data_IF_429895149846
#
_entry.id   IF_429895149846
#
_cell.length_a   1.000
_cell.length_b   1.000
_cell.length_c   1.000
_cell.angle_alpha   90.00
_cell.angle_beta   90.00
_cell.angle_gamma   90.00
#
_symmetry.space_group_name_H-M   'P 1'
#
loop_
_entity.id
_entity.type
_entity.pdbx_description
1 polymer ?
#
# COMPACT_ATOMS: atom_id res chain seq x y z
N UNK A 1 25.53 30.72 8.54
CA UNK A 1 23.77 30.74 8.51
C UNK A 1 24.29 29.88 7.18
N UNK A 2 22.70 29.01 7.00
CA UNK A 2 22.55 28.35 5.56
C UNK A 2 21.10 29.06 5.30
N UNK A 3 20.97 29.19 3.83
CA UNK A 3 19.46 29.30 3.53
C UNK A 3 18.63 28.59 3.34
N UNK A 4 18.14 28.53 4.31
CA UNK A 4 16.80 27.16 3.97
C UNK A 4 15.48 27.77 2.82
N UNK A 5 15.49 26.69 2.41
CA UNK A 5 14.20 27.47 1.50
C UNK A 5 13.17 26.20 1.01
N UNK A 6 11.89 26.18 0.48
CA UNK A 6 11.30 24.90 -0.30
C UNK A 6 9.47 25.80 0.02
N UNK A 7 9.11 24.75 -0.86
CA UNK A 7 7.71 25.23 -1.67
C UNK A 7 6.46 23.93 -1.08
N UNK A 8 5.55 24.59 -0.10
CA UNK A 8 4.21 23.55 0.14
C UNK A 8 2.80 23.68 -0.88
N UNK A 9 2.38 22.42 -1.15
CA UNK A 9 1.08 22.77 -2.27
C UNK A 9 0.43 21.75 -1.35
N UNK A 10 -0.81 22.21 -1.74
CA UNK A 10 -1.65 21.18 -1.30
C UNK A 10 -2.20 19.57 -2.19
N UNK A 11 -2.89 19.04 -2.08
CA UNK A 11 -3.21 17.71 -3.08
C UNK A 11 -3.67 18.03 -5.09
N UNK A 12 -3.90 19.31 -4.46
CA UNK A 12 -4.61 19.80 -6.28
C UNK A 12 -2.88 21.15 -6.51
N UNK A 13 -1.92 21.04 -5.97
CA UNK A 13 -0.92 21.62 -5.87
C UNK A 13 -1.03 23.30 -5.67
N UNK A 14 -1.99 23.66 -5.13
CA UNK A 14 -2.34 24.90 -5.03
C UNK A 14 -1.82 25.38 -3.63
N UNK A 15 -1.26 26.58 -3.33
CA UNK A 15 -0.23 27.39 -2.39
C UNK A 15 -0.68 27.00 -0.98
N UNK A 16 -0.16 26.04 -0.05
CA UNK A 16 -0.59 25.74 1.07
C UNK A 16 -0.69 27.06 1.95
N UNK A 17 -1.61 27.39 2.94
CA UNK A 17 -1.16 28.49 3.96
C UNK A 17 -0.43 27.76 5.45
N UNK A 18 0.90 28.41 6.10
CA UNK A 18 0.98 27.87 7.02
C UNK A 18 2.57 28.53 7.81
N UNK A 19 2.84 27.78 8.77
CA UNK A 19 4.42 28.05 8.74
C UNK A 19 5.16 26.95 9.28
N UNK A 20 6.54 27.25 9.00
CA UNK A 20 7.24 26.13 10.01
C UNK A 20 8.13 26.50 11.07
N UNK A 21 7.86 25.55 11.87
CA UNK A 21 8.90 26.10 13.60
C UNK A 21 9.73 24.82 13.40
N UNK A 22 11.04 25.84 13.85
CA UNK A 22 11.91 24.92 13.86
C UNK A 22 12.48 25.52 15.26
N UNK A 23 12.25 24.39 16.52
CA UNK A 23 12.80 24.63 17.67
C UNK A 23 14.03 23.66 17.72
N UNK A 24 15.08 24.82 18.61
CA UNK A 24 16.55 24.35 18.93
C UNK A 24 16.25 22.95 19.49
N UNK A 25 17.26 21.61 19.49
CA UNK A 25 17.40 20.75 20.04
C UNK A 25 18.61 20.68 21.19
N UNK A 26 19.33 21.32 21.27
CA UNK A 26 20.91 21.65 22.31
C UNK A 26 21.62 22.21 21.12
N UNK A 27 23.07 22.44 21.34
CA UNK A 27 23.65 22.77 20.85
C UNK A 27 24.76 21.70 20.85
N UNK A 28 25.30 20.97 19.99
CA UNK A 28 26.26 20.29 19.20
C UNK A 28 27.44 21.15 19.52
N UNK A 29 28.86 20.37 20.12
CA UNK A 29 29.87 20.92 19.71
C UNK A 29 30.42 20.94 18.71
N UNK A 30 29.79 20.66 17.55
CA UNK A 30 30.69 20.27 16.37
C UNK A 30 30.89 21.39 15.91
N UNK A 31 30.84 23.04 16.67
CA UNK A 31 30.62 24.67 15.82
C UNK A 31 31.99 24.64 17.10
N UNK A 32 32.32 24.23 18.36
CA UNK A 32 33.55 24.53 19.23
C UNK A 32 34.57 24.65 18.63
N UNK A 33 34.74 23.70 17.54
CA UNK A 33 36.07 23.13 17.12
C UNK A 33 36.91 24.33 16.09
N UNK A 34 36.43 25.38 16.12
CA UNK A 34 37.03 26.36 14.84
C UNK A 34 36.72 27.54 15.73
N UNK A 35 37.20 28.03 17.10
CA UNK A 35 37.38 29.24 17.89
C UNK A 35 36.39 30.27 17.45
N UNK A 36 35.23 29.96 16.86
CA UNK A 36 33.84 30.64 16.76
C UNK A 36 33.21 30.57 17.96
N UNK A 37 32.33 31.86 18.31
CA UNK A 37 31.57 31.88 19.12
C UNK A 37 30.86 31.13 18.85
N UNK A 38 29.87 30.42 19.78
CA UNK A 38 28.90 29.41 19.95
C UNK A 38 27.83 30.38 20.10
N UNK A 39 26.90 30.41 18.70
CA UNK A 39 25.85 30.74 18.41
C UNK A 39 24.51 29.95 18.95
N UNK A 40 24.14 30.00 19.73
CA UNK A 40 22.58 29.52 20.20
C UNK A 40 22.14 29.32 19.27
N UNK A 41 21.31 27.92 18.71
CA UNK A 41 19.99 28.61 17.74
C UNK A 41 19.18 28.75 18.42
N UNK A 42 18.26 29.30 17.92
CA UNK A 42 17.20 30.31 18.41
C UNK A 42 15.68 29.07 17.62
N UNK A 43 14.93 29.58 18.39
CA UNK A 43 13.63 29.11 17.68
C UNK A 43 13.16 30.38 16.63
N UNK A 44 12.86 29.31 15.75
CA UNK A 44 12.63 30.18 14.31
C UNK A 44 10.94 29.86 13.92
N UNK A 45 10.60 30.99 13.35
CA UNK A 45 8.35 30.21 12.99
C UNK A 45 9.23 31.14 11.34
N UNK A 46 9.06 30.29 10.41
CA UNK A 46 8.85 31.37 9.10
C UNK A 46 7.28 30.78 8.55
N UNK A 47 6.83 31.86 8.67
CA UNK A 47 5.29 32.03 7.54
C UNK A 47 5.35 31.73 6.18
N UNK A 48 4.42 30.71 5.83
CA UNK A 48 4.71 30.77 3.95
C UNK A 48 4.13 31.44 3.27
N UNK A 49 4.77 31.90 2.57
CA UNK A 49 4.06 33.35 1.74
C UNK A 49 2.46 32.23 1.00
N UNK A 50 2.03 33.37 0.05
CA UNK A 50 1.14 33.59 -0.23
C UNK A 50 0.89 32.54 -1.93
N UNK A 51 2.56 32.15 -1.81
CA UNK A 51 3.34 30.25 -2.79
C UNK A 51 3.35 29.62 -2.26
N UNK A 52 2.69 29.58 -0.65
CA UNK A 52 2.97 28.37 0.24
C UNK A 52 5.01 27.98 0.18
N UNK A 53 5.52 29.11 -0.14
CA UNK A 53 7.24 29.31 -0.56
C UNK A 53 7.45 29.94 1.22
N UNK A 54 8.90 29.11 1.34
CA UNK A 54 9.56 30.30 2.07
C UNK A 54 11.12 30.28 1.54
N UNK A 55 11.89 31.26 2.36
CA UNK A 55 13.10 31.35 2.30
C UNK A 55 13.82 32.27 3.07
N UNK A 56 14.96 31.72 4.40
CA UNK A 56 15.68 32.12 5.08
C UNK A 56 16.44 31.62 4.87
N UNK A 57 17.51 32.97 5.89
CA UNK A 57 18.32 32.26 6.37
C UNK A 57 18.41 31.56 7.98
N UNK A 58 18.78 30.74 8.13
CA UNK A 58 18.73 29.65 9.92
C UNK A 58 20.23 29.37 10.23
N UNK A 59 20.53 29.33 10.69
CA UNK A 59 21.92 29.24 11.72
C UNK A 59 21.92 27.46 11.41
N UNK A 60 22.91 27.09 11.32
CA UNK A 60 23.42 25.65 11.26
C UNK A 60 23.17 24.97 12.57
N UNK A 61 22.74 23.93 13.18
CA UNK A 61 22.16 23.32 13.97
C UNK A 61 21.46 21.96 13.80
N UNK A 62 20.48 21.33 15.45
CA UNK A 62 20.08 20.51 15.19
C UNK A 62 18.53 20.91 15.64
N UNK A 63 17.68 20.93 15.07
CA UNK A 63 16.14 20.96 15.56
C UNK A 63 15.37 20.02 14.76
N UNK A 64 14.36 20.16 15.82
CA UNK A 64 13.05 19.83 16.03
C UNK A 64 12.05 20.77 15.15
N UNK A 65 12.10 20.36 13.81
CA UNK A 65 11.01 21.24 12.80
C UNK A 65 9.89 20.68 12.99
N UNK A 66 8.45 21.21 13.27
CA UNK A 66 7.06 21.21 12.92
C UNK A 66 6.51 22.09 11.59
N UNK A 67 6.09 20.98 11.14
CA UNK A 67 5.64 22.00 9.37
C UNK A 67 4.07 21.59 10.24
N UNK A 68 3.71 22.88 9.78
CA UNK A 68 1.82 23.13 10.31
C UNK A 68 1.97 23.73 9.24
N UNK A 69 0.64 23.39 8.51
CA UNK A 69 -0.13 23.58 7.14
C UNK A 69 -1.62 23.37 7.68
N UNK A 70 -2.59 24.63 7.32
CA UNK A 70 -3.48 25.01 7.79
C UNK A 70 -4.33 23.72 7.39
N UNK A 71 -5.63 23.29 8.20
CA UNK A 71 -6.11 22.06 7.76
C UNK A 71 -5.99 21.00 7.80
N UNK A 72 -4.17 20.62 7.56
CA UNK A 72 -3.73 19.17 8.02
C UNK A 72 -2.65 18.38 8.94
N UNK A 73 -2.41 17.69 9.32
CA UNK A 73 -1.94 17.36 10.48
C UNK A 73 -0.47 17.93 10.34
N UNK A 74 0.48 18.40 11.41
CA UNK A 74 1.39 18.75 12.07
C UNK A 74 2.57 17.33 12.14
N UNK A 75 3.34 17.70 10.90
CA UNK A 75 4.60 16.88 10.62
C UNK A 75 5.58 17.67 11.37
N UNK A 76 5.79 16.71 12.72
CA UNK A 76 7.20 16.94 13.10
C UNK A 76 8.14 16.22 13.20
N UNK A 77 9.70 16.32 12.97
CA UNK A 77 10.82 15.65 12.35
C UNK A 77 12.14 16.34 13.09
N UNK A 78 13.54 15.51 13.16
CA UNK A 78 14.35 16.39 13.60
C UNK A 78 15.20 16.38 12.50
N UNK A 79 15.72 17.14 12.43
CA UNK A 79 17.08 17.72 11.29
C UNK A 79 18.18 18.27 11.73
N UNK A 80 19.10 18.24 10.65
CA UNK A 80 20.81 18.92 11.02
C UNK A 80 20.95 19.81 9.84
N UNK A 81 20.82 21.13 10.17
CA UNK A 81 21.02 22.13 8.99
C UNK A 81 22.54 22.46 8.88
N UNK A 82 22.92 22.29 7.35
CA UNK A 82 24.34 22.48 7.48
C UNK A 82 24.73 24.02 7.28
N UNK A 83 26.19 23.77 8.05
CA UNK A 83 27.21 25.15 7.66
C UNK A 83 26.83 25.93 6.42
N UNK A 84 26.25 26.84 5.86
CA UNK A 84 25.95 27.36 4.72
C UNK A 84 25.74 27.25 3.64
N UNK A 85 25.26 27.66 2.10
CA UNK A 85 24.55 27.08 1.14
C UNK A 85 23.55 27.04 0.83
N UNK A 86 22.85 26.94 -0.15
CA UNK A 86 21.49 26.68 -0.58
C UNK A 86 20.83 25.38 0.19
N UNK A 87 19.95 25.24 0.96
CA UNK A 87 19.36 24.42 0.91
C UNK A 87 18.03 23.98 1.12
N UNK A 88 17.56 23.16 0.57
CA UNK A 88 15.95 22.56 -0.23
C UNK A 88 15.48 22.15 0.98
N UNK A 89 14.74 22.23 1.62
CA UNK A 89 13.99 21.70 3.21
C UNK A 89 13.17 20.45 2.89
N UNK A 90 12.57 20.46 1.41
CA UNK A 90 12.01 19.01 1.30
C UNK A 90 13.01 17.88 0.68
N UNK A 91 14.46 18.47 0.68
CA UNK A 91 15.34 17.49 0.25
C UNK A 91 15.84 16.72 2.16
N UNK A 92 15.85 18.33 2.54
CA UNK A 92 16.65 17.58 3.70
C UNK A 92 15.96 17.00 5.04
N UNK A 93 14.45 17.45 4.89
CA UNK A 93 12.93 16.47 5.40
C UNK A 93 13.40 14.84 4.95
N UNK A 94 13.81 14.54 3.56
CA UNK A 94 13.69 13.07 3.15
C UNK A 94 15.12 12.38 3.37
N UNK A 95 16.21 13.16 3.84
CA UNK A 95 17.34 12.68 4.14
C UNK A 95 17.30 11.91 5.63
N UNK A 96 16.21 12.75 6.75
CA UNK A 96 16.60 12.68 7.34
C UNK A 96 15.26 11.76 8.10
N UNK A 97 14.11 11.63 7.19
CA UNK A 97 13.01 10.61 7.11
C UNK A 97 13.31 9.18 7.34
N UNK A 98 12.70 8.11 7.95
CA UNK A 98 13.13 6.54 7.90
C UNK A 98 13.48 6.49 6.70
N UNK A 99 14.76 5.95 6.12
CA UNK A 99 14.98 5.47 5.05
C UNK A 99 13.84 5.06 4.12
N UNK A 100 13.42 5.10 2.74
CA UNK A 100 12.43 4.69 2.50
C UNK A 100 12.68 3.26 2.17
N UNK A 101 12.05 2.49 3.22
CA UNK A 101 12.31 0.53 3.09
C UNK A 101 10.93 0.57 2.17
N UNK A 102 10.89 -0.61 1.14
CA UNK A 102 9.94 -0.77 0.47
C UNK A 102 8.83 -1.66 1.44
N UNK A 103 7.82 -1.27 1.62
CA UNK A 103 6.49 -1.85 2.10
C UNK A 103 5.69 -2.52 1.27
N UNK A 104 5.06 -4.02 1.95
CA UNK A 104 4.30 -4.80 1.17
C UNK A 104 3.14 -4.36 2.25
N UNK A 105 1.50 -4.41 1.72
CA UNK A 105 0.41 -4.59 2.87
C UNK A 105 -0.51 -5.58 1.87
N UNK A 106 -1.50 -6.54 3.02
CA UNK A 106 -2.05 -7.46 2.46
C UNK A 106 -3.16 -7.00 3.30
N UNK A 107 -4.24 -7.08 1.96
CA UNK A 107 -5.75 -7.19 2.75
C UNK A 107 -6.55 -8.33 2.42
N UNK A 108 -6.53 -9.02 3.24
CA UNK A 108 -7.75 -10.27 3.00
C UNK A 108 -9.56 -10.52 3.80
N UNK A 109 -9.50 -9.28 4.42
CA UNK A 109 -10.76 -8.68 4.91
C UNK A 109 -11.95 -8.93 3.54
N UNK A 110 -12.93 -9.45 3.93
CA UNK A 110 -13.97 -9.21 2.54
C UNK A 110 -14.58 -7.82 2.28
N UNK A 111 -14.55 -7.40 0.99
CA UNK A 111 -15.56 -6.24 0.64
C UNK A 111 -13.93 -5.06 1.08
N UNK A 112 -14.65 -3.91 0.60
CA UNK A 112 -14.08 -2.70 0.52
C UNK A 112 -12.72 -2.70 1.28
N UNK A 113 -12.04 -1.83 0.71
CA UNK A 113 -10.52 -2.05 1.78
C UNK A 113 -10.12 -0.31 1.08
N UNK A 114 -8.89 -0.21 1.77
CA UNK A 114 -8.26 1.78 1.38
C UNK A 114 -7.01 1.40 1.61
N UNK A 115 -5.63 1.16 0.62
CA UNK A 115 -4.73 1.33 1.12
C UNK A 115 -3.86 2.63 0.93
N UNK A 116 -3.42 3.20 1.75
CA UNK A 116 -2.92 4.48 1.30
C UNK A 116 -1.07 4.37 0.72
N UNK A 117 -0.84 4.98 -0.41
CA UNK A 117 0.05 5.27 -1.00
C UNK A 117 0.89 5.82 0.03
N UNK A 118 2.70 5.54 0.71
CA UNK A 118 3.08 5.87 0.70
C UNK A 118 4.11 7.40 0.06
N UNK A 119 3.80 8.60 0.84
CA UNK A 119 4.10 9.79 0.39
C UNK A 119 5.59 9.87 -0.91
N UNK A 120 7.04 8.70 -0.32
CA UNK A 120 7.94 8.67 -0.88
C UNK A 120 7.80 7.54 -2.09
N UNK A 121 6.96 7.07 -2.12
CA UNK A 121 7.11 5.67 -3.48
C UNK A 121 6.80 6.13 -4.14
N UNK A 122 7.30 6.57 -5.39
CA UNK A 122 7.52 6.01 -6.91
C UNK A 122 6.88 4.74 -7.69
N UNK A 123 6.76 3.80 -7.17
CA UNK A 123 6.61 2.91 -7.86
C UNK A 123 5.40 1.87 -6.90
N UNK A 124 4.17 1.01 -7.51
CA UNK A 124 3.27 0.65 -6.71
C UNK A 124 2.88 -0.73 -7.40
N UNK A 125 3.43 -1.85 -6.94
CA UNK A 125 2.68 -3.22 -7.39
C UNK A 125 1.77 -3.59 -7.14
N UNK A 126 0.33 -3.25 -7.51
CA UNK A 126 -1.28 -4.22 -7.16
C UNK A 126 -0.89 -5.58 -8.15
N UNK A 127 -1.37 -6.64 -7.10
CA UNK A 127 -1.16 -8.13 -6.75
C UNK A 127 -2.36 -8.20 -6.11
N UNK A 128 -3.50 -8.92 -6.83
CA UNK A 128 -4.70 -9.72 -6.52
C UNK A 128 -5.07 -10.69 -7.08
N UNK A 129 -5.91 -11.47 -5.93
CA UNK A 129 -6.79 -12.71 -6.02
C UNK A 129 -7.86 -12.74 -6.13
N UNK A 130 -8.17 -13.44 -6.80
CA UNK A 130 -9.96 -13.61 -6.69
C UNK A 130 -10.20 -14.59 -5.35
N UNK A 131 -11.73 -14.50 -5.13
CA UNK A 131 -12.00 -15.62 -4.55
C UNK A 131 -11.98 -16.93 -5.73
N UNK A 132 -12.25 -18.63 -4.57
CA UNK A 132 -12.59 -19.46 -5.71
C UNK A 132 -13.81 -20.27 -5.69
N UNK A 133 -13.79 -20.77 -6.63
CA UNK A 133 -15.15 -21.20 -6.96
C UNK A 133 -15.61 -22.07 -5.65
N UNK A 134 -17.25 -22.36 -5.68
CA UNK A 134 -17.48 -23.76 -4.62
C UNK A 134 -17.22 -24.98 -5.12
N UNK A 135 -17.55 -25.92 -4.78
CA UNK A 135 -17.60 -27.17 -5.02
C UNK A 135 -18.99 -27.57 -5.52
N UNK A 136 -19.02 -28.25 -6.75
CA UNK A 136 -20.72 -28.73 -6.65
C UNK A 136 -20.99 -29.92 -5.93
N UNK A 137 -22.37 -30.24 -5.67
CA UNK A 137 -22.87 -31.53 -4.56
C UNK A 137 -22.63 -32.40 -5.58
N UNK A 138 -22.19 -33.44 -4.92
CA UNK A 138 -22.50 -34.76 -5.04
C UNK A 138 -23.61 -35.28 -5.37
N UNK A 139 -24.07 -36.36 -6.91
CA UNK A 139 -24.94 -36.63 -7.21
C UNK A 139 -25.14 -38.05 -6.01
N UNK A 140 -26.91 -39.00 -6.45
CA UNK A 140 -26.76 -40.40 -5.68
C UNK A 140 -25.38 -41.25 -5.74
N UNK A 141 -25.03 -41.09 -7.22
CA UNK A 141 -23.83 -42.09 -7.33
C UNK A 141 -22.60 -42.06 -7.82
N UNK A 142 -22.43 -40.08 -7.78
CA UNK A 142 -20.83 -39.94 -8.44
C UNK A 142 -20.48 -38.71 -7.53
N UNK A 143 -19.54 -38.14 -7.04
CA UNK A 143 -19.08 -37.04 -6.04
C UNK A 143 -19.44 -35.91 -7.01
N UNK A 144 -19.29 -34.64 -6.40
CA UNK A 144 -19.27 -33.42 -6.84
C UNK A 144 -18.01 -33.03 -7.17
N UNK A 145 -17.88 -32.24 -8.28
CA UNK A 145 -16.45 -31.64 -9.01
C UNK A 145 -16.43 -30.45 -8.00
N UNK A 146 -14.90 -30.62 -7.48
CA UNK A 146 -14.50 -29.06 -7.19
C UNK A 146 -14.71 -28.00 -7.87
N UNK A 147 -13.91 -26.50 -7.07
CA UNK A 147 -14.71 -25.16 -7.91
C UNK A 147 -12.71 -24.95 -7.76
N UNK A 148 -13.13 -24.20 -9.00
CA UNK A 148 -11.63 -24.03 -9.68
C UNK A 148 -10.82 -22.69 -8.57
N UNK A 149 -9.99 -22.54 -8.79
CA UNK A 149 -9.37 -21.61 -8.34
C UNK A 149 -9.76 -20.27 -8.51
N UNK A 150 -9.30 -19.00 -7.92
CA UNK A 150 -9.51 -17.80 -8.71
C UNK A 150 -8.19 -16.80 -9.06
N UNK A 151 -8.61 -16.47 -10.12
CA UNK A 151 -7.77 -15.82 -10.78
C UNK A 151 -6.61 -14.81 -9.85
N UNK A 152 -5.38 -14.63 -10.60
CA UNK A 152 -4.50 -13.77 -10.19
C UNK A 152 -4.36 -12.48 -11.21
N UNK A 153 -4.12 -11.64 -11.03
CA UNK A 153 -3.93 -10.77 -11.69
C UNK A 153 -3.32 -9.32 -11.09
N UNK A 154 -1.90 -9.08 -11.96
CA UNK A 154 -0.90 -7.59 -11.74
C UNK A 154 -0.35 -7.00 -12.22
N UNK A 155 0.28 -5.84 -11.86
CA UNK A 155 0.66 -4.69 -12.53
C UNK A 155 1.48 -3.83 -11.66
N UNK A 156 2.08 -3.10 -12.00
CA UNK A 156 3.14 -2.24 -11.61
C UNK A 156 2.58 -0.64 -12.12
N UNK A 157 2.34 0.36 -10.75
CA UNK A 157 2.04 1.49 -11.05
C UNK A 157 3.10 2.44 -11.07
N UNK A 158 3.45 3.20 -11.66
CA UNK A 158 4.43 4.44 -11.66
C UNK A 158 3.98 5.60 -11.61
N UNK A 159 3.96 6.18 -10.00
CA UNK A 159 3.49 7.83 -10.24
C UNK A 159 4.14 9.24 -11.12
N UNK A 160 3.57 9.78 -11.54
CA UNK A 160 3.67 10.96 -12.37
C UNK A 160 3.55 9.96 -13.88
N UNK A 161 3.26 8.48 -14.60
CA UNK A 161 3.38 8.00 -15.64
C UNK A 161 1.60 7.05 -15.63
N UNK A 162 1.24 6.51 -15.32
CA UNK A 162 0.15 6.00 -14.42
C UNK A 162 -0.74 6.00 -14.09
N UNK A 163 -0.73 6.71 -12.80
CA UNK A 163 -0.76 7.27 -11.91
C UNK A 163 -0.46 9.14 -11.92
N UNK A 164 -1.60 9.72 -11.91
CA UNK A 164 -1.07 11.41 -11.22
C UNK A 164 -0.24 10.97 -9.65
N UNK A 165 0.91 12.10 -9.28
CA UNK A 165 1.35 12.13 -8.30
C UNK A 165 0.80 12.65 -7.12
N UNK A 166 -0.86 12.79 -7.01
CA UNK A 166 -1.69 13.58 -6.39
C UNK A 166 -2.06 12.26 -5.70
N UNK A 167 -2.47 10.90 -6.38
CA UNK A 167 -3.22 9.76 -6.04
C UNK A 167 -2.51 9.63 -5.27
N UNK A 168 -3.21 9.08 -3.50
CA UNK A 168 -2.45 9.22 -2.22
C UNK A 168 -3.25 7.66 -2.01
N UNK A 169 -4.47 7.08 -2.75
CA UNK A 169 -5.51 5.93 -2.34
C UNK A 169 -5.18 4.76 -3.66
N UNK A 170 -5.24 3.82 -3.17
CA UNK A 170 -5.87 2.64 -4.37
C UNK A 170 -7.38 1.93 -3.15
N UNK A 171 -8.21 1.88 -3.75
CA UNK A 171 -9.28 1.30 -3.29
C UNK A 171 -9.75 0.19 -4.08
N UNK A 172 -10.51 -0.58 -3.10
CA UNK A 172 -10.70 -1.98 -4.44
C UNK A 172 -11.77 -3.11 -3.14
N UNK A 173 -12.29 -4.08 -3.66
CA UNK A 173 -12.90 -4.90 -2.87
C UNK A 173 -12.65 -6.43 -3.04
N UNK A 174 -11.77 -6.57 -2.09
CA UNK A 174 -11.68 -8.32 -2.13
C UNK A 174 -13.48 -9.21 -2.13
N UNK A 175 -12.74 -10.13 -3.30
CA UNK A 175 -14.03 -11.26 -3.67
C UNK A 175 -14.57 -12.16 -2.44
N UNK A 176 -15.42 -12.51 -2.25
CA UNK A 176 -15.66 -13.84 -1.37
C UNK A 176 -15.53 -14.87 -2.09
N UNK A 177 -15.26 -16.18 -1.25
CA UNK A 177 -15.25 -17.02 -2.19
C UNK A 177 -16.76 -17.76 -2.50
N UNK A 178 -16.15 -18.61 -3.58
CA UNK A 178 -17.96 -19.05 -4.22
C UNK A 178 -19.18 -19.85 -3.15
N UNK A 179 -20.09 -19.54 -3.04
CA UNK A 179 -21.23 -20.04 -2.43
C UNK A 179 -21.10 -21.86 -2.50
N UNK A 180 -21.05 -22.26 -1.01
CA UNK A 180 -21.74 -23.92 -1.08
C UNK A 180 -22.76 -24.35 -2.46
N UNK A 181 -22.29 -25.46 -3.21
CA UNK A 181 -23.53 -25.61 -4.52
C UNK A 181 -23.00 -25.42 -4.93
N UNK A 182 -22.13 -24.98 -5.49
CA UNK A 182 -21.83 -23.99 -6.99
C UNK A 182 -22.02 -23.22 -7.43
N UNK A 183 -21.49 -22.05 -6.31
CA UNK A 183 -21.62 -20.25 -6.38
C UNK A 183 -19.80 -20.68 -7.12
N UNK A 184 -20.42 -18.81 -8.00
CA UNK A 184 -18.74 -19.07 -8.39
C UNK A 184 -18.19 -18.13 -7.43
N UNK A 185 -16.77 -18.04 -7.85
CA UNK A 185 -16.05 -16.88 -6.67
C UNK A 185 -16.04 -15.17 -7.16
N UNK A 186 -15.73 -14.73 -5.86
CA UNK A 186 -16.51 -12.84 -6.11
C UNK A 186 -15.14 -12.85 -6.98
N UNK A 187 -15.22 -11.63 -7.51
CA UNK A 187 -13.78 -10.78 -8.80
C UNK A 187 -13.61 -10.27 -7.03
N UNK A 188 -11.78 -10.07 -7.35
CA UNK A 188 -11.10 -9.01 -6.35
C UNK A 188 -10.47 -7.94 -7.20
N UNK A 189 -10.53 -6.69 -6.97
CA UNK A 189 -10.42 -5.23 -7.64
C UNK A 189 -9.65 -4.17 -6.91
N UNK A 190 -8.93 -3.41 -7.69
CA UNK A 190 -7.89 -2.38 -7.23
C UNK A 190 -7.73 -1.41 -8.15
N UNK A 191 -8.55 0.02 -7.47
CA UNK A 191 -8.37 0.71 -8.67
C UNK A 191 -7.69 2.02 -8.04
N UNK A 192 -7.29 2.59 -8.83
CA UNK A 192 -6.70 4.01 -8.65
C UNK A 192 -6.82 4.80 -9.40
N UNK A 193 -7.01 6.56 -9.09
CA UNK A 193 -7.56 7.54 -9.90
C UNK A 193 -6.23 7.65 -10.88
N UNK A 194 -6.64 7.50 -12.20
CA UNK A 194 -5.27 7.92 -13.21
C UNK A 194 -5.17 6.40 -13.82
N UNK A 195 -5.54 5.49 -13.38
CA UNK A 195 -5.44 3.85 -13.90
C UNK A 195 -6.48 3.05 -14.17
N UNK A 196 -6.55 2.32 -15.01
CA UNK A 196 -7.14 1.31 -15.33
C UNK A 196 -7.90 0.06 -13.70
N UNK A 197 -8.72 0.08 -13.57
CA UNK A 197 -9.41 -1.18 -12.41
C UNK A 197 -9.16 -2.44 -12.57
N UNK A 198 -7.78 -2.84 -12.19
CA UNK A 198 -7.18 -3.90 -11.99
C UNK A 198 -8.20 -4.94 -11.78
N UNK A 199 -8.47 -5.88 -11.95
CA UNK A 199 -9.96 -6.75 -11.93
C UNK A 199 -9.12 -8.65 -11.91
N UNK A 200 -9.34 -9.09 -10.70
CA UNK A 200 -8.87 -10.31 -11.09
C UNK A 200 -10.48 -11.58 -10.98
N UNK A 201 -10.31 -12.44 -11.88
CA UNK A 201 -11.54 -13.02 -11.82
C UNK A 201 -11.99 -14.52 -11.27
N UNK A 202 -13.06 -14.52 -10.16
CA UNK A 202 -13.77 -15.56 -9.46
C UNK A 202 -13.56 -16.50 -10.02
N UNK A 203 -13.10 -17.83 -9.26
CA UNK A 203 -13.04 -19.63 -9.60
C UNK A 203 -14.36 -19.82 -10.32
N UNK A 204 -14.52 -20.41 -11.36
CA UNK A 204 -15.57 -21.14 -11.69
C UNK A 204 -15.88 -22.36 -10.84
N UNK A 205 -17.30 -22.41 -10.58
CA UNK A 205 -17.81 -23.64 -9.81
C UNK A 205 -18.29 -24.87 -10.03
N UNK A 206 -17.66 -25.77 -9.38
CA UNK A 206 -17.36 -27.50 -9.73
C UNK A 206 -17.13 -27.75 -11.09
N UNK A 207 -16.14 -27.21 -11.70
CA UNK A 207 -15.45 -27.28 -12.70
C UNK A 207 -14.10 -27.88 -12.74
N UNK A 208 -13.50 -28.09 -11.76
CA UNK A 208 -12.60 -29.42 -11.37
C UNK A 208 -12.71 -30.38 -11.95
N UNK A 209 -11.32 -30.76 -12.16
CA UNK A 209 -11.32 -32.48 -12.99
C UNK A 209 -11.49 -33.12 -12.20
N UNK A 210 -11.52 -33.12 -10.37
CA UNK A 210 -11.86 -33.95 -9.88
C UNK A 210 -12.58 -33.71 -8.84
N UNK A 211 -12.82 -33.94 -7.22
CA UNK A 211 -13.72 -33.21 -6.02
C UNK A 211 -12.73 -32.33 -5.12
N UNK A 212 -11.38 -32.42 -5.67
CA UNK A 212 -10.62 -31.53 -5.15
C UNK A 212 -11.03 -30.40 -5.64
N UNK A 213 -11.06 -29.33 -4.26
CA UNK A 213 -10.90 -27.55 -4.64
C UNK A 213 -9.78 -27.34 -5.44
N UNK A 214 -9.78 -26.59 -6.09
CA UNK A 214 -8.41 -26.00 -7.25
C UNK A 214 -7.06 -25.34 -6.36
N UNK A 215 -6.21 -25.26 -6.76
CA UNK A 215 -5.13 -24.41 -5.81
C UNK A 215 -4.57 -23.35 -7.12
N UNK A 216 -5.02 -21.94 -6.54
CA UNK A 216 -4.46 -21.15 -7.35
C UNK A 216 -2.70 -20.95 -7.71
N UNK A 217 -2.17 -21.55 -6.71
CA UNK A 217 -0.91 -21.26 -6.12
C UNK A 217 0.33 -20.36 -6.16
N UNK A 218 1.35 -20.03 -5.85
CA UNK A 218 1.97 -18.94 -5.40
C UNK A 218 2.53 -17.90 -6.94
N UNK A 219 2.09 -16.58 -6.62
CA UNK A 219 2.62 -15.57 -7.43
C UNK A 219 4.04 -14.75 -7.09
N UNK A 220 5.06 -15.42 -8.03
CA UNK A 220 6.18 -14.61 -8.01
C UNK A 220 6.06 -13.03 -8.88
N UNK A 221 5.82 -11.60 -8.34
CA UNK A 221 5.89 -10.80 -9.11
C UNK A 221 6.84 -9.89 -8.71
N UNK A 222 7.89 -9.42 -9.99
CA UNK A 222 9.06 -8.76 -9.76
C UNK A 222 9.72 -9.23 -8.39
N UNK A 223 10.27 -10.32 -8.50
CA UNK A 223 11.36 -11.17 -7.73
C UNK A 223 10.63 -11.42 -6.00
N UNK A 224 9.50 -10.49 -5.90
CA UNK A 224 8.65 -11.29 -4.86
C UNK A 224 7.20 -12.65 -4.41
N UNK A 225 7.80 -13.04 -3.57
CA UNK A 225 6.43 -14.49 -3.39
C UNK A 225 4.94 -13.85 -3.05
N UNK A 226 4.40 -13.87 -3.71
CA UNK A 226 2.83 -13.97 -2.99
C UNK A 226 2.13 -15.10 -2.57
N UNK A 227 1.57 -15.33 -1.18
CA UNK A 227 1.42 -16.74 -0.94
C UNK A 227 -0.04 -17.26 -1.74
N UNK A 228 0.09 -18.46 -2.58
CA UNK A 228 -1.45 -18.54 -2.90
C UNK A 228 -2.24 -19.82 -2.01
N UNK A 229 -3.16 -19.63 -1.79
CA UNK A 229 -4.03 -21.13 -0.85
C UNK A 229 -3.36 -22.43 -1.86
N UNK A 230 -3.14 -23.64 -1.07
CA UNK A 230 -3.16 -24.97 -1.45
C UNK A 230 -4.44 -25.74 -1.81
N UNK A 231 -4.24 -26.91 -2.50
CA UNK A 231 -5.41 -27.51 -3.02
C UNK A 231 -6.12 -27.99 -1.42
N UNK A 232 -7.66 -27.93 -1.54
CA UNK A 232 -8.28 -28.57 -0.59
C UNK A 232 -9.06 -29.73 -1.17
N UNK A 233 -7.95 -31.29 -0.40
CA UNK A 233 -8.58 -32.51 -0.79
C UNK A 233 -9.56 -33.09 -0.13
N UNK A 234 -10.10 -32.26 1.24
CA UNK A 234 -11.25 -33.18 1.67
C UNK A 234 -12.83 -32.61 1.35
N UNK A 235 -12.88 -34.01 0.67
CA UNK A 235 -14.30 -33.55 0.29
C UNK A 235 -15.66 -33.05 1.38
N UNK A 236 -16.46 -32.06 0.53
CA UNK A 236 -17.25 -30.89 0.88
C UNK A 236 -16.48 -29.52 1.90
N UNK A 237 -15.43 -29.87 2.03
CA UNK A 237 -14.18 -28.89 2.74
C UNK A 237 -14.49 -27.95 1.93
N UNK A 238 -14.62 -26.83 2.81
CA UNK A 238 -14.15 -24.98 2.37
C UNK A 238 -12.82 -24.99 1.88
N UNK A 239 -12.69 -24.37 0.63
CA UNK A 239 -11.45 -24.04 -0.08
C UNK A 239 -10.96 -22.94 0.85
N UNK A 240 -9.05 -23.16 0.57
CA UNK A 240 -8.22 -22.50 1.56
C UNK A 240 -8.35 -21.04 0.93
N UNK A 241 -8.30 -20.26 1.98
CA UNK A 241 -8.00 -18.50 2.02
C UNK A 241 -6.24 -18.16 1.50
N UNK A 242 -5.63 -17.51 0.64
CA UNK A 242 -6.79 -16.93 -0.85
C UNK A 242 -6.86 -17.29 -1.51
N UNK A 243 -7.75 -17.10 -2.64
CA UNK A 243 -7.97 -17.47 -3.66
C UNK A 243 -8.46 -19.03 -3.79
N UNK A 244 -8.13 -20.42 -2.80
CA UNK A 244 -8.37 -21.71 -2.93
C UNK A 244 -10.09 -22.27 -3.44
N UNK A 245 -10.31 -23.56 -4.58
CA UNK A 245 -11.72 -23.56 -4.57
C UNK A 245 -12.21 -24.84 -3.57
N UNK A 246 -13.45 -24.55 -3.29
CA UNK A 246 -13.97 -25.29 -2.57
C UNK A 246 -14.34 -27.11 -3.06
N UNK A 247 -14.18 -28.00 -2.66
CA UNK A 247 -14.18 -29.37 -2.19
C UNK A 247 -15.70 -29.66 -2.90
N UNK A 248 -15.78 -30.47 -4.04
CA UNK A 248 -17.16 -31.20 -4.50
C UNK A 248 -17.55 -31.94 -3.52
N UNK A 249 -18.87 -32.08 -3.20
CA UNK A 249 -19.42 -33.14 -2.66
C UNK A 249 -18.96 -34.61 -2.47
N UNK A 250 -19.61 -35.58 -1.17
CA UNK A 250 -19.48 -36.67 -1.56
C UNK A 250 -20.84 -37.62 -2.52
N UNK A 251 -20.84 -38.75 -2.56
CA UNK A 251 -22.12 -39.12 -3.01
C UNK A 251 -23.32 -39.34 -2.29
N UNK A 252 -24.50 -39.29 -2.16
CA UNK A 252 -25.61 -39.41 -1.87
C UNK A 252 -25.99 -37.98 -1.68
N UNK A 253 -25.98 -37.38 -2.58
CA UNK A 253 -26.19 -35.52 -2.49
C UNK A 253 -25.74 -34.74 -1.29
N UNK A 254 -24.44 -35.50 -0.89
CA UNK A 254 -23.94 -34.64 0.22
C UNK A 254 -23.22 -33.17 -0.70
N UNK A 255 -23.18 -31.87 0.05
CA UNK A 255 -23.22 -30.60 -0.38
C UNK A 255 -21.54 -30.53 -0.59
N UNK A 256 -21.33 -29.81 -1.35
CA UNK A 256 -19.77 -29.55 -1.73
C UNK A 256 -19.38 -28.14 -0.72
N UNK A 257 -18.05 -28.19 -0.87
CA UNK A 257 -17.66 -26.70 0.27
C UNK A 257 -17.28 -25.64 -0.52
N UNK A 258 -17.79 -24.72 0.18
CA UNK A 258 -17.60 -22.60 -0.18
C UNK A 258 -16.00 -22.75 -0.89
N UNK A 259 -15.89 -21.92 -1.54
CA UNK A 259 -15.10 -21.52 -2.02
C UNK A 259 -13.74 -20.81 -0.96
N UNK A 260 -12.99 -20.43 -1.08
CA UNK A 260 -11.70 -19.16 -0.29
C UNK A 260 -11.64 -18.11 -0.34
N UNK A 261 -11.48 -16.82 -0.03
CA UNK A 261 -11.79 -15.59 -0.36
C UNK A 261 -10.28 -15.30 -1.12
N UNK A 262 -10.58 -14.36 -1.71
CA UNK A 262 -9.35 -13.47 -2.40
C UNK A 262 -8.98 -12.86 -1.45
N UNK A 263 -7.60 -12.00 -1.63
CA UNK A 263 -6.83 -11.04 -1.20
C UNK A 263 -5.97 -9.72 -2.16
N UNK A 264 -5.66 -8.60 -1.52
CA UNK A 264 -4.86 -7.98 -2.65
C UNK A 264 -3.63 -7.69 -1.74
N UNK A 265 -2.31 -7.50 -2.41
CA UNK A 265 -1.60 -6.92 -1.66
C UNK A 265 -0.55 -5.72 -2.72
N UNK A 266 -0.40 -4.93 -1.69
CA UNK A 266 0.30 -3.71 -2.06
C UNK A 266 2.03 -3.53 -1.62
N UNK A 267 2.37 -3.92 -2.74
CA UNK A 267 4.04 -3.37 -2.52
C UNK A 267 4.21 -2.01 -2.81
N UNK A 268 4.69 -0.63 -2.16
CA UNK A 268 5.42 0.34 -2.22
C UNK A 268 6.86 0.85 -2.16
N UNK A 269 7.41 1.10 -3.19
CA UNK A 269 8.82 0.79 -3.21
C UNK A 269 9.61 2.56 -4.04
N UNK A 270 10.91 2.79 -3.51
CA UNK A 270 11.75 3.71 -5.04
C UNK A 270 11.99 2.38 -6.05
N UNK A 271 12.30 3.39 -7.36
CA UNK A 271 12.96 2.36 -8.40
C UNK A 271 13.74 3.40 -9.43
#
# INVERSE_FOLDING_TARGET
MANLFGTWTDAAGLPCEGYLALTPRGVRDSLINEGNSAVAPKRVRIPLDHRGSFSRLVEPGDYRVDVCITDADTLSREITIPAGGDVNFKTLLAEYGPTPVDVTTMFADLGAYSFQIPWWATRVDRIIIAGGGGGADGTTIARGKGGLAGAWASDTLVRGTDIPWETAIITGSIGAGGARNGGNGGNTTAGATGAPLLTAAGGTAGAAANFHGQSPGDRTFNTHLYPGATEQAFIGAKGRSPGGGGAGGEVLNQRGGPGGAGAAWFRAYRG
#
